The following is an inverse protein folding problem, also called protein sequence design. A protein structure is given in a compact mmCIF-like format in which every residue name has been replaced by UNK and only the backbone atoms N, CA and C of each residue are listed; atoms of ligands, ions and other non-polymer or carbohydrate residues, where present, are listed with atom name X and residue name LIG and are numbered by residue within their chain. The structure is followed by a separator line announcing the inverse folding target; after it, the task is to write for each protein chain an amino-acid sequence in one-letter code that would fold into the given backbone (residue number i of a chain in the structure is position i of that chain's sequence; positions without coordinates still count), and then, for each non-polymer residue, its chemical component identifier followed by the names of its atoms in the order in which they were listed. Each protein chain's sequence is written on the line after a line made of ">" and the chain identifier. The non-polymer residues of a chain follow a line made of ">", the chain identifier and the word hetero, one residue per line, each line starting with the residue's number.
data_IF_637482628524
#
_entry.id   IF_637482628524
#
_cell.length_a   1.000
_cell.length_b   1.000
_cell.length_c   1.000
_cell.angle_alpha   90.00
_cell.angle_beta   90.00
_cell.angle_gamma   90.00
#
_symmetry.space_group_name_H-M   'P 1'
#
loop_
_entity.id
_entity.type
_entity.pdbx_description
1 polymer ?
#
# COMPACT_ATOMS: atom_id res chain seq x y z
N UNK A 1 -7.17 -10.51 -19.86
CA UNK A 1 -7.90 -10.14 -18.71
C UNK A 1 -9.24 -11.01 -18.62
N UNK A 2 -9.42 -11.86 -17.69
CA UNK A 2 -11.00 -11.89 -17.67
C UNK A 2 -11.95 -11.30 -17.60
N UNK A 3 -13.36 -11.55 -17.76
CA UNK A 3 -14.34 -10.28 -17.84
C UNK A 3 -14.57 -10.14 -16.22
N UNK A 4 -14.39 -11.38 -15.31
CA UNK A 4 -14.61 -11.74 -13.46
C UNK A 4 -14.28 -10.50 -13.58
N UNK A 5 -12.74 -10.56 -13.21
CA UNK A 5 -11.60 -9.56 -12.92
C UNK A 5 -11.95 -8.05 -13.20
N UNK A 6 -12.54 -7.72 -14.72
CA UNK A 6 -12.68 -6.45 -15.24
C UNK A 6 -13.82 -5.97 -14.26
N UNK A 7 -14.92 -7.09 -13.99
CA UNK A 7 -16.54 -6.89 -13.40
C UNK A 7 -15.71 -5.61 -11.84
N UNK A 8 -14.85 -6.41 -10.89
CA UNK A 8 -14.46 -7.10 -9.70
C UNK A 8 -14.14 -5.22 -9.63
N UNK A 9 -12.58 -4.89 -10.68
CA UNK A 9 -12.11 -3.88 -11.06
C UNK A 9 -12.64 -2.59 -10.86
N UNK A 10 -13.36 -2.89 -12.01
CA UNK A 10 -14.95 -1.45 -11.85
C UNK A 10 -16.01 -1.61 -10.75
N UNK A 11 -16.03 -2.26 -10.11
CA UNK A 11 -16.43 -2.16 -8.49
C UNK A 11 -15.83 -1.52 -7.27
N UNK A 12 -14.50 -1.68 -7.65
CA UNK A 12 -13.60 -0.97 -6.81
C UNK A 12 -13.08 0.29 -7.21
N UNK A 13 -13.88 1.20 -8.34
CA UNK A 13 -13.46 2.56 -9.07
C UNK A 13 -12.57 2.27 -10.35
N UNK A 14 -12.35 1.37 -10.79
CA UNK A 14 -11.56 1.17 -11.97
C UNK A 14 -10.18 1.30 -11.97
N UNK A 15 -9.43 1.32 -12.98
CA UNK A 15 -8.37 1.21 -12.95
C UNK A 15 -7.84 2.74 -13.61
N UNK A 16 -8.30 3.31 -14.17
CA UNK A 16 -8.51 4.87 -14.34
C UNK A 16 -7.72 6.03 -13.26
N UNK A 17 -8.47 5.51 -12.56
CA UNK A 17 -8.28 6.19 -11.19
C UNK A 17 -6.86 6.07 -10.04
N UNK A 18 -6.41 4.55 -10.28
CA UNK A 18 -5.46 3.95 -10.03
C UNK A 18 -4.57 4.88 -10.64
N UNK A 19 -3.81 4.82 -12.35
CA UNK A 19 -3.46 4.70 -12.99
C UNK A 19 -3.07 6.33 -13.38
N UNK A 20 -3.74 7.29 -12.46
CA UNK A 20 -3.88 8.95 -12.63
C UNK A 20 -2.72 9.53 -11.24
N UNK A 21 -2.13 8.17 -10.38
CA UNK A 21 -1.82 8.44 -9.14
C UNK A 21 -0.86 8.29 -9.66
N UNK A 22 0.50 9.54 -9.35
CA UNK A 22 1.91 9.31 -9.90
C UNK A 22 2.82 8.98 -8.75
N UNK A 23 2.47 9.44 -7.23
CA UNK A 23 3.38 9.35 -6.11
C UNK A 23 2.47 8.78 -5.35
N UNK A 24 2.77 7.97 -4.42
CA UNK A 24 1.91 7.41 -2.92
C UNK A 24 2.86 8.04 -1.55
N UNK A 25 2.83 8.61 -0.91
CA UNK A 25 3.61 9.10 0.34
C UNK A 25 2.67 8.67 1.52
N UNK A 26 3.65 7.64 2.45
CA UNK A 26 3.03 7.40 3.55
C UNK A 26 4.28 7.98 4.90
N UNK A 27 3.23 7.64 6.20
CA UNK A 27 4.00 7.87 7.00
C UNK A 27 4.36 6.80 7.83
N UNK A 28 5.10 5.68 8.28
CA UNK A 28 5.20 4.39 8.77
C UNK A 28 5.86 5.06 10.05
N UNK A 29 4.78 4.26 10.82
CA UNK A 29 5.39 4.38 12.25
C UNK A 29 5.79 2.55 12.42
N UNK A 30 6.99 2.16 13.01
CA UNK A 30 7.37 0.79 13.24
C UNK A 30 6.78 0.66 14.73
N UNK A 31 5.63 -0.73 14.46
CA UNK A 31 5.34 -0.56 15.69
C UNK A 31 4.29 -2.28 15.69
N UNK A 32 4.01 -3.17 16.23
CA UNK A 32 3.23 -4.70 16.48
C UNK A 32 4.86 -5.83 16.02
N UNK A 33 4.28 -7.14 15.79
CA UNK A 33 4.75 -8.00 15.15
C UNK A 33 5.62 -7.99 13.98
N UNK A 34 5.30 -7.11 13.13
CA UNK A 34 5.48 -7.23 11.81
C UNK A 34 6.90 -6.90 11.23
N UNK A 35 7.51 -5.61 12.07
CA UNK A 35 9.34 -5.61 11.56
C UNK A 35 9.87 -6.92 12.62
N UNK A 36 9.61 -6.99 13.64
CA UNK A 36 10.55 -8.22 14.87
C UNK A 36 10.13 -9.83 13.99
N UNK A 37 9.00 -10.10 13.04
CA UNK A 37 9.28 -11.11 12.09
C UNK A 37 9.44 -11.34 11.17
N UNK A 38 10.22 -10.47 10.34
CA UNK A 38 11.47 -10.16 9.54
C UNK A 38 12.64 -9.52 9.73
N UNK A 39 12.94 -10.28 11.04
CA UNK A 39 14.32 -10.03 11.83
C UNK A 39 14.87 -8.43 12.06
N UNK A 40 13.90 -7.78 11.52
CA UNK A 40 14.39 -6.14 11.57
C UNK A 40 13.84 -5.32 12.70
N UNK A 41 14.79 -4.56 13.46
CA UNK A 41 14.55 -4.00 14.28
C UNK A 41 14.46 -2.54 13.46
N UNK A 42 13.18 -1.89 14.07
CA UNK A 42 12.19 -0.75 13.51
C UNK A 42 12.07 -0.05 14.49
N UNK A 43 13.02 1.42 14.84
CA UNK A 43 12.84 2.10 16.16
C UNK A 43 11.03 2.61 15.72
N UNK A 44 10.01 3.05 16.89
CA UNK A 44 9.23 3.63 16.86
C UNK A 44 8.52 5.18 16.35
N UNK A 45 9.89 5.82 15.75
CA UNK A 45 9.90 6.85 15.25
C UNK A 45 9.52 7.29 13.81
N UNK A 46 8.71 8.02 13.37
CA UNK A 46 7.82 8.32 12.56
C UNK A 46 8.73 8.62 11.11
N UNK A 47 8.80 7.62 9.61
CA UNK A 47 9.22 8.24 8.69
C UNK A 47 8.58 8.20 7.55
N UNK A 48 9.06 9.78 7.11
CA UNK A 48 7.91 9.99 5.68
C UNK A 48 8.50 9.11 4.53
N UNK A 49 8.00 8.28 4.31
CA UNK A 49 8.53 7.66 2.92
C UNK A 49 7.31 8.41 1.28
N UNK A 50 8.39 8.20 0.62
CA UNK A 50 8.13 9.01 -1.15
C UNK A 50 8.16 8.33 -2.27
#
# INVERSE_FOLDING_TARGET
>A
MNQLLNRILDAHGGMDRWRDNEKVEATIVAGGAFFPLKGMIQDATPRRLT
#
